data_IF_224146522115
#
_entry.id   IF_224146522115
#
_cell.length_a   1.000
_cell.length_b   1.000
_cell.length_c   1.000
_cell.angle_alpha   90.00
_cell.angle_beta   90.00
_cell.angle_gamma   90.00
#
_symmetry.space_group_name_H-M   'P 1'
#
loop_
_entity.id
_entity.type
_entity.pdbx_description
1 polymer ?
#
# COMPACT_ATOMS: atom_id res chain seq x y z
N UNK A 1 25.07 18.95 -32.03
CA UNK A 1 23.88 18.06 -31.33
C UNK A 1 23.06 18.61 -29.90
N UNK A 2 23.86 18.80 -29.15
CA UNK A 2 23.50 19.09 -28.23
C UNK A 2 22.78 20.84 -27.70
N UNK A 3 23.56 21.42 -28.34
CA UNK A 3 22.84 22.95 -28.73
C UNK A 3 21.72 22.94 -29.32
N UNK A 4 21.16 21.87 -30.25
CA UNK A 4 19.52 21.92 -30.70
C UNK A 4 18.76 21.35 -30.08
N UNK A 5 19.13 20.45 -28.46
CA UNK A 5 18.35 20.22 -27.75
C UNK A 5 18.24 20.87 -26.61
N UNK A 6 18.79 21.91 -26.64
CA UNK A 6 18.91 23.09 -25.27
C UNK A 6 19.50 22.52 -24.33
N UNK A 7 20.36 21.87 -23.54
CA UNK A 7 21.11 21.22 -22.60
C UNK A 7 22.66 21.69 -22.63
N UNK A 8 23.15 21.69 -21.41
CA UNK A 8 24.53 22.13 -21.49
C UNK A 8 25.26 21.46 -20.90
N UNK A 9 24.73 20.47 -19.89
CA UNK A 9 25.48 19.14 -19.00
C UNK A 9 24.50 17.89 -19.03
N UNK A 10 24.85 16.90 -18.65
CA UNK A 10 24.43 15.66 -17.68
C UNK A 10 24.50 15.57 -16.62
N UNK A 11 22.56 16.13 -15.96
CA UNK A 11 22.52 15.53 -14.84
C UNK A 11 21.73 14.62 -14.18
N UNK A 12 21.76 13.71 -13.04
CA UNK A 12 21.61 12.28 -12.61
C UNK A 12 20.58 12.63 -11.78
N UNK A 13 18.88 12.29 -11.56
CA UNK A 13 18.25 12.16 -10.26
C UNK A 13 17.91 10.83 -9.38
N UNK A 14 19.12 10.02 -9.35
CA UNK A 14 18.95 8.63 -8.58
C UNK A 14 19.31 9.08 -7.67
N UNK A 15 18.72 8.47 -6.59
CA UNK A 15 18.76 8.55 -5.14
C UNK A 15 18.37 10.09 -5.12
N UNK A 16 17.38 11.22 -5.75
CA UNK A 16 17.24 12.96 -5.50
C UNK A 16 15.77 12.59 -5.45
N UNK A 17 15.19 13.10 -4.43
CA UNK A 17 13.74 13.39 -4.63
C UNK A 17 13.91 14.55 -5.77
N UNK A 18 12.55 14.16 -7.14
CA UNK A 18 11.98 14.80 -7.48
C UNK A 18 10.95 15.70 -7.41
N UNK A 19 10.87 16.57 -8.04
CA UNK A 19 9.69 17.50 -8.00
C UNK A 19 8.32 17.20 -8.94
N UNK A 20 7.15 17.61 -8.33
CA UNK A 20 5.88 17.40 -9.27
C UNK A 20 5.59 15.71 -8.78
N UNK A 21 4.21 15.47 -9.19
CA UNK A 21 3.58 14.19 -9.31
C UNK A 21 4.07 12.76 -9.43
N UNK A 22 5.58 13.47 -9.38
CA UNK A 22 6.87 11.98 -10.34
C UNK A 22 6.84 10.65 -9.14
N UNK A 23 5.90 10.87 -7.62
CA UNK A 23 6.16 9.67 -6.70
C UNK A 23 4.17 9.49 -6.47
N UNK A 24 3.55 10.14 -7.44
CA UNK A 24 2.06 10.08 -6.92
C UNK A 24 1.56 8.32 -7.13
N UNK A 25 1.48 8.01 -5.71
CA UNK A 25 0.34 6.71 -5.78
C UNK A 25 -0.35 6.44 -4.18
N UNK A 26 -1.40 5.54 -4.99
CA UNK A 26 -2.66 4.96 -4.10
C UNK A 26 -2.72 4.06 -3.49
N UNK A 27 -3.42 3.78 -3.04
CA UNK A 27 -3.57 2.32 -2.40
C UNK A 27 -5.10 2.24 -1.48
N UNK A 28 -5.80 1.46 -2.34
CA UNK A 28 -7.27 1.21 -2.24
C UNK A 28 -7.63 0.12 -1.42
N UNK A 29 -7.08 0.14 -0.46
CA UNK A 29 -7.45 -1.85 0.35
C UNK A 29 -8.71 -1.61 1.17
N UNK A 30 -9.66 -2.62 0.46
CA UNK A 30 -11.01 -2.94 1.71
C UNK A 30 -10.58 -4.22 2.43
N UNK A 31 -10.66 -4.40 3.88
CA UNK A 31 -10.33 -5.48 4.76
C UNK A 31 -11.84 -5.79 4.43
N UNK A 32 -11.68 -7.40 4.32
CA UNK A 32 -12.93 -8.11 4.29
C UNK A 32 -13.32 -8.07 6.08
N UNK A 33 -14.38 -8.14 6.23
CA UNK A 33 -14.96 -7.92 7.53
C UNK A 33 -14.80 -9.61 7.96
N UNK A 34 -13.95 -10.33 9.05
CA UNK A 34 -14.20 -11.22 9.64
C UNK A 34 -15.53 -11.25 10.92
N UNK A 35 -16.20 -12.07 10.64
CA UNK A 35 -17.53 -12.93 11.29
C UNK A 35 -16.63 -13.50 12.63
N UNK A 36 -17.92 -13.73 13.50
CA UNK A 36 -17.26 -14.34 14.83
C UNK A 36 -19.01 -15.70 14.73
N UNK A 37 -18.39 -16.60 15.35
CA UNK A 37 -19.32 -17.60 15.81
C UNK A 37 -19.92 -17.43 17.23
N UNK A 38 -20.85 -17.11 17.39
CA UNK A 38 -21.16 -16.86 19.16
C UNK A 38 -21.83 -18.61 19.23
N UNK A 39 -22.44 -19.53 18.09
CA UNK A 39 -23.20 -20.12 18.96
C UNK A 39 -22.77 -21.17 18.82
N UNK A 40 -23.23 -22.44 19.24
CA UNK A 40 -22.59 -23.66 19.36
C UNK A 40 -20.91 -23.87 19.64
N UNK A 41 -20.38 -23.01 20.12
CA UNK A 41 -18.99 -22.93 20.90
C UNK A 41 -18.09 -24.30 21.42
N UNK A 42 -17.27 -24.87 20.68
CA UNK A 42 -16.53 -26.00 21.32
C UNK A 42 -16.02 -25.63 22.63
N UNK A 43 -15.77 -24.12 22.59
CA UNK A 43 -14.55 -23.55 23.59
C UNK A 43 -15.11 -22.84 24.70
N UNK A 44 -16.83 -22.77 24.59
CA UNK A 44 -17.23 -21.90 25.89
C UNK A 44 -17.00 -20.95 25.90
N UNK A 45 -17.61 -20.28 27.09
CA UNK A 45 -17.90 -18.84 27.08
C UNK A 45 -16.95 -17.90 26.69
N UNK A 46 -16.25 -17.88 27.90
CA UNK A 46 -14.82 -17.25 28.11
C UNK A 46 -13.35 -17.52 27.52
N UNK A 47 -13.96 -18.73 25.93
CA UNK A 47 -12.42 -18.67 24.94
C UNK A 47 -12.75 -17.69 24.14
N UNK A 48 -11.39 -17.19 23.02
CA UNK A 48 -11.88 -16.49 21.83
C UNK A 48 -12.78 -17.17 21.11
N UNK A 49 -13.86 -16.38 19.95
CA UNK A 49 -14.54 -16.49 19.07
C UNK A 49 -13.55 -17.49 18.07
N UNK A 50 -13.82 -18.43 17.40
CA UNK A 50 -13.45 -18.61 16.50
C UNK A 50 -13.42 -17.84 15.15
N UNK A 51 -12.44 -17.89 14.45
CA UNK A 51 -12.59 -17.11 13.16
C UNK A 51 -13.53 -18.16 12.10
N UNK A 52 -14.66 -17.29 11.29
CA UNK A 52 -15.64 -18.17 10.80
C UNK A 52 -14.49 -17.93 9.13
N UNK A 53 -13.88 -18.93 8.65
CA UNK A 53 -13.08 -18.43 7.76
C UNK A 53 -14.21 -18.71 6.18
#
# INVERSE_FOLDING_TARGET
>A
MMKLMGFSNFNSTKGKKTDGSVNAHAINVSQKRKYRQYMNRKGGFNRPLDFIA
#
